data_IF_850801903494
#
_entry.id   IF_850801903494
#
_cell.length_a   1.000
_cell.length_b   1.000
_cell.length_c   1.000
_cell.angle_alpha   90.00
_cell.angle_beta   90.00
_cell.angle_gamma   90.00
#
_symmetry.space_group_name_H-M   'P 1'
#
loop_
_entity.id
_entity.type
_entity.pdbx_description
1 polymer ?
#
# COMPACT_ATOMS: atom_id res chain seq x y z
N UNK A 1 -32.84 -25.04 20.37
CA UNK A 1 -32.86 -26.38 19.85
C UNK A 1 -30.96 -26.55 20.31
N UNK A 2 -30.59 -28.15 21.08
CA UNK A 2 -29.38 -28.31 21.57
C UNK A 2 -28.64 -28.77 20.37
N UNK A 3 -26.95 -28.31 20.56
CA UNK A 3 -26.20 -28.67 19.25
C UNK A 3 -25.91 -29.95 19.92
N UNK A 4 -26.31 -31.04 19.14
CA UNK A 4 -25.34 -32.62 19.53
C UNK A 4 -23.69 -32.52 18.81
N UNK A 5 -22.78 -32.63 19.38
CA UNK A 5 -21.66 -33.12 19.45
C UNK A 5 -20.84 -33.78 19.22
N UNK A 6 -21.78 -35.01 19.46
CA UNK A 6 -21.29 -36.48 19.59
C UNK A 6 -20.87 -37.01 18.13
N UNK A 7 -21.28 -36.07 16.83
CA UNK A 7 -21.05 -36.30 15.30
C UNK A 7 -20.42 -35.37 14.48
N UNK A 8 -19.56 -34.44 16.08
CA UNK A 8 -19.38 -33.36 15.03
C UNK A 8 -18.16 -33.70 14.38
N UNK A 9 -17.72 -33.41 12.99
CA UNK A 9 -16.31 -33.58 12.61
C UNK A 9 -16.01 -32.39 12.11
N UNK A 10 -15.19 -31.82 13.08
CA UNK A 10 -14.37 -30.18 12.35
C UNK A 10 -14.18 -29.99 11.33
N UNK A 11 -14.54 -28.77 10.34
CA UNK A 11 -14.21 -28.52 8.63
C UNK A 11 -12.72 -29.07 8.86
N UNK A 12 -12.49 -29.51 7.60
CA UNK A 12 -10.83 -29.25 7.38
C UNK A 12 -10.41 -27.83 7.22
N UNK A 13 -9.24 -27.67 7.69
CA UNK A 13 -8.55 -26.57 8.37
C UNK A 13 -8.12 -25.89 6.67
N UNK A 14 -8.55 -24.69 6.59
CA UNK A 14 -8.12 -24.28 5.06
C UNK A 14 -6.97 -24.05 4.93
N UNK A 15 -6.61 -24.00 3.35
CA UNK A 15 -5.02 -24.42 2.84
C UNK A 15 -4.36 -22.93 3.40
N UNK A 16 -2.97 -22.95 3.72
CA UNK A 16 -2.04 -21.98 4.31
C UNK A 16 -2.19 -21.16 3.21
N UNK A 17 -2.66 -19.98 3.54
CA UNK A 17 -2.22 -18.38 2.36
C UNK A 17 -0.96 -18.83 2.04
N UNK A 18 -0.87 -18.82 0.96
CA UNK A 18 0.26 -18.69 -0.45
C UNK A 18 1.24 -17.31 0.76
N UNK A 19 2.33 -17.90 0.64
CA UNK A 19 2.93 -16.49 1.10
C UNK A 19 3.27 -15.71 -0.07
N UNK A 20 3.40 -14.39 0.78
CA UNK A 20 3.44 -13.47 0.49
C UNK A 20 4.39 -12.75 -0.62
N UNK A 21 4.71 -12.00 -1.35
CA UNK A 21 6.12 -11.82 -2.01
C UNK A 21 6.46 -11.48 -1.27
N UNK A 22 7.83 -11.25 -0.58
CA UNK A 22 8.21 -9.78 0.25
C UNK A 22 8.74 -9.15 -0.87
N UNK A 23 9.21 -7.90 -0.52
CA UNK A 23 9.75 -6.94 -0.89
C UNK A 23 11.15 -6.69 -0.64
N UNK A 24 12.26 -6.79 -1.83
CA UNK A 24 13.43 -6.54 -1.88
C UNK A 24 14.16 -5.77 -1.09
N UNK A 25 15.27 -5.35 -0.58
CA UNK A 25 15.18 -4.14 0.26
C UNK A 25 15.46 -3.13 -0.80
N UNK A 26 15.52 -3.18 -1.62
CA UNK A 26 15.60 -1.93 -2.99
C UNK A 26 14.00 -1.40 -3.05
N UNK A 27 12.87 -2.45 -3.40
CA UNK A 27 11.47 -1.99 -3.51
C UNK A 27 11.05 -1.55 -1.92
N UNK A 28 11.85 -1.50 -0.81
CA UNK A 28 11.13 -1.55 0.07
C UNK A 28 11.44 -0.08 0.21
N UNK A 29 13.27 0.70 -0.18
CA UNK A 29 13.78 2.09 -0.18
C UNK A 29 13.21 2.80 -0.85
N UNK A 30 12.61 1.76 -2.44
CA UNK A 30 11.81 2.61 -3.37
C UNK A 30 10.25 3.00 -2.94
N UNK A 31 9.74 2.04 -2.30
CA UNK A 31 8.25 2.38 -1.61
C UNK A 31 8.38 3.77 -0.41
N UNK A 32 9.52 3.47 0.39
CA UNK A 32 9.74 4.69 1.27
C UNK A 32 9.81 5.85 0.93
N UNK A 33 10.78 5.53 -0.35
CA UNK A 33 11.00 7.28 -0.76
C UNK A 33 9.12 7.59 -1.86
N UNK A 34 8.66 6.77 -2.63
CA UNK A 34 7.42 7.06 -3.15
C UNK A 34 6.30 7.73 -2.13
N UNK A 35 6.43 7.29 -1.00
CA UNK A 35 5.69 7.50 0.18
C UNK A 35 5.54 8.78 0.64
N UNK A 36 7.14 8.83 0.78
CA UNK A 36 7.86 9.68 1.80
C UNK A 36 7.20 11.21 0.49
N UNK A 37 8.15 10.65 -0.35
CA UNK A 37 6.95 11.90 -2.03
C UNK A 37 5.97 12.31 -2.05
N UNK A 38 5.19 11.68 -1.67
CA UNK A 38 3.64 11.72 -1.76
C UNK A 38 2.99 12.45 -0.64
N UNK A 39 3.75 12.18 0.47
CA UNK A 39 3.24 13.09 2.13
C UNK A 39 3.88 14.26 1.81
N UNK A 40 5.26 14.27 1.29
CA UNK A 40 5.16 16.27 1.18
C UNK A 40 4.48 16.77 0.01
N UNK A 41 4.37 16.15 -1.72
CA UNK A 41 3.28 16.62 -2.47
C UNK A 41 1.92 17.00 -1.50
N UNK A 42 1.34 16.22 -1.02
CA UNK A 42 0.55 16.17 -0.13
C UNK A 42 0.28 18.11 0.62
N UNK A 43 1.50 18.67 0.80
CA UNK A 43 1.50 19.82 1.59
C UNK A 43 1.79 20.96 0.47
N UNK A 44 2.44 20.60 -0.85
CA UNK A 44 3.26 21.89 -1.52
C UNK A 44 1.83 21.82 -2.68
N UNK A 45 1.17 20.49 -2.94
CA UNK A 45 0.15 20.47 -3.52
C UNK A 45 -1.10 21.43 -3.59
N UNK A 46 -1.57 21.13 -2.63
CA UNK A 46 -2.93 22.22 -2.25
C UNK A 46 -2.27 23.75 -2.24
N UNK A 47 -1.19 24.20 -2.02
CA UNK A 47 -0.52 25.79 -1.13
C UNK A 47 -0.07 26.58 -2.79
N UNK A 48 0.77 25.31 -3.83
CA UNK A 48 1.64 25.77 -4.99
C UNK A 48 1.84 24.46 -5.80
N UNK A 49 0.87 23.76 -5.62
CA UNK A 49 0.84 22.70 -6.65
C UNK A 49 0.69 23.56 -8.50
N UNK A 50 0.18 24.51 -8.70
CA UNK A 50 0.25 25.13 -9.79
C UNK A 50 1.12 26.54 -10.05
N UNK A 51 1.94 26.33 -8.83
CA UNK A 51 2.92 27.28 -9.31
C UNK A 51 4.64 26.41 -9.38
N UNK A 52 4.12 25.50 -9.01
CA UNK A 52 5.42 24.17 -9.39
C UNK A 52 5.43 23.74 -10.73
N UNK A 53 4.02 23.33 -11.33
CA UNK A 53 3.43 22.72 -12.38
C UNK A 53 3.80 24.21 -13.23
N UNK A 54 3.46 25.46 -13.26
CA UNK A 54 3.84 26.39 -13.82
C UNK A 54 5.38 26.46 -13.83
N UNK A 55 6.14 26.87 -13.01
CA UNK A 55 7.55 26.72 -13.42
C UNK A 55 8.13 25.33 -13.85
N UNK A 56 7.87 24.47 -13.85
CA UNK A 56 8.60 23.18 -14.85
C UNK A 56 7.75 23.07 -16.18
N UNK A 57 7.08 23.86 -16.28
CA UNK A 57 6.08 24.14 -18.03
C UNK A 57 7.30 25.06 -18.36
N UNK A 58 7.55 26.43 -17.45
CA UNK A 58 8.80 27.51 -18.12
C UNK A 58 10.26 26.93 -18.03
N UNK A 59 9.92 25.82 -17.18
CA UNK A 59 11.71 25.53 -17.25
C UNK A 59 12.27 24.42 -18.52
N UNK A 60 10.94 23.51 -18.79
CA UNK A 60 11.27 22.12 -19.61
C UNK A 60 10.38 22.59 -20.96
N UNK A 61 9.52 23.67 -20.88
CA UNK A 61 8.95 24.33 -22.37
C UNK A 61 9.50 25.17 -22.95
#
# INVERSE_FOLDING_TARGET
MFLDLNNFTPPPEPPAEPDRPSLTPRQQKALAWIAGLNIVLLFIAPIGGATVISGLIELFG
#
